data_IF_554730441827
#
_entry.id   IF_554730441827
#
_cell.length_a   1.000
_cell.length_b   1.000
_cell.length_c   1.000
_cell.angle_alpha   90.00
_cell.angle_beta   90.00
_cell.angle_gamma   90.00
#
_symmetry.space_group_name_H-M   'P 1'
#
loop_
_entity.id
_entity.type
_entity.pdbx_description
1 polymer ?
#
# COMPACT_ATOMS: atom_id res chain seq x y z
N UNK A 1 3.35 -9.89 2.44
CA UNK A 1 3.38 -11.14 2.67
C UNK A 1 2.33 -12.41 1.54
N UNK A 2 1.13 -12.42 1.46
CA UNK A 2 0.41 -13.52 0.77
C UNK A 2 0.73 -13.22 -0.71
N UNK A 3 0.72 -11.99 -1.21
CA UNK A 3 1.05 -12.35 -2.76
C UNK A 3 2.74 -12.75 -3.21
N UNK A 4 3.38 -13.04 -2.53
CA UNK A 4 4.81 -13.69 -2.50
C UNK A 4 4.31 -14.93 -2.49
N UNK A 5 3.71 -15.68 -1.65
CA UNK A 5 3.38 -17.07 -1.57
C UNK A 5 2.15 -17.48 -2.93
N UNK A 6 1.68 -16.81 -3.25
CA UNK A 6 0.83 -16.69 -4.42
C UNK A 6 1.22 -16.78 -5.64
N UNK A 7 2.52 -16.35 -5.84
CA UNK A 7 3.70 -15.80 -7.00
C UNK A 7 4.05 -16.74 -6.90
N UNK A 8 4.48 -17.71 -5.70
CA UNK A 8 5.71 -18.97 -5.42
C UNK A 8 4.89 -20.03 -5.72
N UNK A 9 3.89 -20.45 -6.39
CA UNK A 9 2.32 -20.99 -6.61
C UNK A 9 2.09 -21.72 -4.93
N UNK A 10 2.20 -21.14 -4.29
CA UNK A 10 1.55 -21.79 -2.67
C UNK A 10 0.52 -21.27 -2.85
N UNK A 11 -0.21 -21.90 -2.00
CA UNK A 11 -1.83 -21.81 -1.43
C UNK A 11 -2.43 -21.80 -0.04
N UNK A 12 -3.33 -20.75 0.02
CA UNK A 12 -3.79 -19.58 1.00
C UNK A 12 -4.86 -20.45 1.60
N UNK A 13 -5.43 -21.31 2.71
CA UNK A 13 -6.20 -21.79 3.09
C UNK A 13 -6.79 -20.18 4.42
N UNK A 14 -8.02 -20.46 4.56
CA UNK A 14 -8.77 -20.05 5.41
C UNK A 14 -9.73 -20.72 6.29
N UNK A 15 -9.25 -20.67 7.94
CA UNK A 15 -9.04 -21.67 8.85
C UNK A 15 -10.46 -21.31 9.87
N UNK A 16 -11.46 -21.44 9.31
CA UNK A 16 -12.65 -20.45 10.09
C UNK A 16 -12.95 -20.98 11.67
N UNK A 17 -12.03 -21.98 12.55
CA UNK A 17 -11.34 -21.99 13.73
C UNK A 17 -10.58 -21.18 14.38
N UNK A 18 -10.17 -20.75 13.29
CA UNK A 18 -8.67 -19.62 14.09
C UNK A 18 -9.80 -18.25 14.26
N UNK A 19 -10.07 -18.37 15.36
CA UNK A 19 -10.43 -17.06 15.99
C UNK A 19 -9.78 -15.84 16.39
N UNK A 20 -9.45 -14.39 16.09
CA UNK A 20 -8.80 -13.29 17.11
C UNK A 20 -9.23 -12.44 17.23
N UNK A 21 -9.62 -11.83 18.63
CA UNK A 21 -10.19 -11.29 19.04
C UNK A 21 -9.20 -9.58 18.56
N UNK A 22 -9.88 -8.84 18.19
CA UNK A 22 -9.64 -7.79 18.05
C UNK A 22 -10.40 -6.55 18.31
N UNK A 23 -10.10 -5.81 19.41
CA UNK A 23 -10.61 -4.76 20.24
C UNK A 23 -10.39 -3.46 18.85
N UNK A 24 -11.83 -3.22 18.72
CA UNK A 24 -11.97 -2.18 17.47
C UNK A 24 -11.97 -0.92 18.06
N UNK A 25 -11.39 -0.02 17.46
CA UNK A 25 -11.00 1.49 18.21
C UNK A 25 -12.65 2.34 18.52
N UNK A 26 -13.47 2.71 19.42
CA UNK A 26 -14.38 3.36 19.24
C UNK A 26 -14.91 4.97 18.80
N UNK A 27 -13.41 5.84 18.75
CA UNK A 27 -13.33 6.90 18.07
C UNK A 27 -13.09 6.80 16.63
N UNK A 28 -13.73 8.29 15.87
CA UNK A 28 -13.86 8.52 14.64
C UNK A 28 -12.45 9.47 14.02
N UNK A 29 -11.49 9.97 15.28
CA UNK A 29 -10.51 10.18 14.65
C UNK A 29 -9.39 9.09 14.76
N UNK A 30 -9.63 7.97 15.59
CA UNK A 30 -8.84 6.87 15.60
C UNK A 30 -8.75 6.25 14.39
N UNK A 31 -9.99 5.97 13.89
CA UNK A 31 -10.59 5.41 12.33
C UNK A 31 -9.56 6.06 11.44
N UNK A 32 -9.88 7.42 11.64
CA UNK A 32 -9.20 8.27 10.32
C UNK A 32 -7.77 8.31 10.34
N UNK A 33 -6.89 7.70 11.22
CA UNK A 33 -5.79 7.76 11.53
C UNK A 33 -5.01 6.28 10.80
N UNK A 34 -5.78 5.13 11.28
CA UNK A 34 -6.05 4.04 10.86
C UNK A 34 -6.48 3.61 9.60
N UNK A 35 -7.49 4.93 8.90
CA UNK A 35 -7.52 4.64 7.48
C UNK A 35 -6.27 4.65 6.65
N UNK A 36 -5.96 6.23 7.26
CA UNK A 36 -4.37 6.93 6.36
C UNK A 36 -3.41 5.86 6.53
N UNK A 37 -3.05 5.63 7.63
CA UNK A 37 -2.25 3.95 7.79
C UNK A 37 -2.26 2.95 6.67
N UNK A 38 -3.69 2.64 7.06
CA UNK A 38 -4.00 1.26 5.49
C UNK A 38 -3.58 1.46 3.91
N UNK A 39 -4.25 3.32 3.63
CA UNK A 39 -3.90 3.90 2.51
C UNK A 39 -2.22 3.94 2.44
N UNK A 40 -1.45 4.61 3.33
CA UNK A 40 0.06 4.63 3.18
C UNK A 40 0.65 3.01 3.02
N UNK A 41 0.22 2.44 3.81
CA UNK A 41 0.93 0.85 3.69
C UNK A 41 0.17 0.24 2.34
N UNK A 42 -0.88 0.58 1.80
CA UNK A 42 -1.44 -0.33 0.48
C UNK A 42 -0.70 0.67 -0.43
N UNK A 43 -0.11 1.87 -0.75
CA UNK A 43 0.46 2.84 -2.03
C UNK A 43 2.18 2.32 -1.66
N UNK A 44 2.57 2.34 -0.54
CA UNK A 44 4.23 1.79 -0.67
C UNK A 44 4.54 0.22 -1.28
N UNK A 45 3.50 -0.67 -1.06
CA UNK A 45 2.82 -1.83 -0.86
C UNK A 45 3.32 -1.85 -2.96
N UNK A 46 2.17 -1.24 -3.41
CA UNK A 46 2.07 -0.83 -4.93
C UNK A 46 3.17 -0.54 -5.69
N UNK A 47 3.84 0.57 -4.79
CA UNK A 47 4.88 1.71 -5.58
C UNK A 47 6.10 0.50 -5.39
N UNK A 48 6.15 -0.63 -4.82
CA UNK A 48 7.07 -1.30 -4.32
C UNK A 48 7.33 -2.49 -5.88
N UNK A 49 6.18 -2.88 -5.70
CA UNK A 49 5.22 -3.72 -6.89
C UNK A 49 5.53 -3.50 -8.23
N UNK A 50 5.63 -2.17 -8.69
CA UNK A 50 5.55 -1.15 -9.96
C UNK A 50 7.01 -1.06 -9.97
N UNK A 51 8.00 -0.55 -9.14
CA UNK A 51 9.55 -0.56 -9.13
C UNK A 51 10.09 -1.49 -9.57
N UNK A 52 9.74 -2.91 -8.71
CA UNK A 52 10.54 -4.02 -8.83
C UNK A 52 10.01 -4.73 -9.85
N UNK A 53 9.17 -4.42 -11.00
CA UNK A 53 8.60 -5.08 -11.98
C UNK A 53 7.79 -6.61 -11.36
N UNK A 54 7.74 -6.92 -10.22
CA UNK A 54 7.24 -8.17 -9.51
C UNK A 54 5.48 -8.21 -9.93
N UNK A 55 4.71 -7.30 -10.22
CA UNK A 55 3.57 -7.73 -10.60
C UNK A 55 3.03 -7.68 -11.71
N UNK A 56 2.40 -8.79 -12.22
CA UNK A 56 1.87 -8.88 -13.53
C UNK A 56 0.97 -8.02 -13.58
N UNK A 57 1.42 -7.59 -15.00
CA UNK A 57 0.40 -6.26 -15.75
C UNK A 57 -1.18 -6.60 -15.57
N UNK A 58 -1.55 -7.64 -15.87
CA UNK A 58 -2.89 -8.17 -15.47
C UNK A 58 -3.48 -8.02 -14.73
N UNK A 59 -2.97 -8.67 -13.43
CA UNK A 59 -3.10 -8.56 -11.77
C UNK A 59 -3.80 -6.91 -11.72
N UNK A 60 -2.66 -6.04 -11.72
CA UNK A 60 -2.74 -4.67 -11.38
C UNK A 60 -4.44 -4.26 -12.17
N UNK A 61 -4.26 -4.36 -13.55
CA UNK A 61 -5.54 -4.15 -14.23
C UNK A 61 -7.21 -4.41 -14.06
N UNK A 62 -6.80 -5.75 -13.17
CA UNK A 62 -8.22 -6.48 -12.41
C UNK A 62 -8.04 -5.90 -11.17
N UNK A 63 -7.23 -5.63 -10.31
CA UNK A 63 -6.99 -4.59 -8.96
C UNK A 63 -7.51 -3.44 -9.35
N UNK A 64 -7.47 -2.61 -9.99
CA UNK A 64 -8.00 -1.17 -10.35
C UNK A 64 -9.06 -1.11 -11.18
N UNK A 65 -9.68 -2.07 -11.85
CA UNK A 65 -11.12 -2.52 -12.18
C UNK A 65 -11.84 -2.98 -11.06
N UNK A 66 -11.22 -3.83 -9.84
CA UNK A 66 -12.16 -3.77 -8.84
C UNK A 66 -12.31 -2.51 -7.72
N UNK A 67 -11.20 -2.06 -7.50
CA UNK A 67 -11.33 -0.53 -6.96
C UNK A 67 -12.30 0.44 -7.74
N UNK A 68 -12.05 0.31 -9.12
CA UNK A 68 -13.24 1.54 -9.77
C UNK A 68 -14.81 0.94 -9.01
N UNK A 69 -15.46 -0.37 -9.29
CA UNK A 69 -16.40 -0.89 -9.08
C UNK A 69 -16.78 -0.95 -7.32
N UNK A 70 -16.08 -1.21 -6.85
CA UNK A 70 -16.14 -0.70 -5.00
C UNK A 70 -16.46 0.57 -4.94
N UNK A 71 -15.45 1.49 -5.55
CA UNK A 71 -15.68 3.10 -5.36
C UNK A 71 -17.20 3.37 -5.95
N UNK A 72 -17.73 2.70 -6.66
CA UNK A 72 -19.28 3.22 -7.75
C UNK A 72 -19.99 2.38 -6.69
N UNK A 73 -19.95 1.35 -5.90
CA UNK A 73 -20.70 0.88 -5.06
C UNK A 73 -21.12 1.59 -3.58
N UNK A 74 -19.81 2.10 -3.10
CA UNK A 74 -19.66 2.71 -2.08
C UNK A 74 -20.34 4.26 -2.41
N UNK A 75 -20.22 4.98 -3.35
CA UNK A 75 -21.01 6.26 -4.06
C UNK A 75 -22.32 6.26 -4.07
N UNK A 76 -23.01 4.70 -4.66
CA UNK A 76 -24.19 4.51 -4.87
C UNK A 76 -25.08 3.97 -3.16
N UNK A 77 -24.16 3.91 -2.43
CA UNK A 77 -24.72 3.38 -0.61
C UNK A 77 -24.68 4.86 -0.15
N UNK A 78 -23.92 5.46 0.18
CA UNK A 78 -24.28 7.12 -0.06
C UNK A 78 -24.86 7.79 -0.36
N UNK A 79 -25.69 7.69 -1.82
CA UNK A 79 -26.32 8.16 -1.89
C UNK A 79 -27.74 7.75 -1.08
N UNK A 80 -28.33 6.33 -1.32
CA UNK A 80 -29.08 5.81 -0.34
C UNK A 80 -29.43 6.43 1.31
N UNK A 81 -28.77 7.12 2.20
CA UNK A 81 -28.79 7.55 2.73
C UNK A 81 -28.04 7.12 4.08
N UNK A 82 -27.65 5.81 3.91
CA UNK A 82 -27.69 5.15 5.42
C UNK A 82 -25.93 5.50 5.61
N UNK A 83 -25.04 6.34 4.79
CA UNK A 83 -23.91 6.44 5.90
C UNK A 83 -23.37 7.96 5.04
N UNK A 84 -23.72 8.88 5.09
CA UNK A 84 -23.56 10.19 4.44
C UNK A 84 -22.44 11.14 5.14
N UNK A 85 -22.28 10.96 5.92
CA UNK A 85 -20.95 11.95 6.99
C UNK A 85 -19.54 11.72 6.61
N UNK A 86 -19.10 9.93 7.28
CA UNK A 86 -18.04 9.49 6.82
C UNK A 86 -17.14 9.32 5.50
N UNK A 87 -17.96 8.68 4.84
CA UNK A 87 -17.41 7.83 3.66
C UNK A 87 -16.49 8.46 2.97
N UNK A 88 -16.72 9.48 2.40
CA UNK A 88 -16.29 10.23 1.13
C UNK A 88 -14.74 11.04 2.20
N UNK A 89 -14.68 11.24 3.74
CA UNK A 89 -13.55 12.24 4.16
C UNK A 89 -12.89 10.47 4.50
N UNK A 90 -12.91 9.67 4.46
CA UNK A 90 -12.20 8.60 5.10
C UNK A 90 -12.04 7.80 3.62
N UNK A 91 -12.01 7.72 2.76
CA UNK A 91 -11.78 7.37 1.29
C UNK A 91 -10.58 8.86 0.35
N UNK A 92 -11.20 9.85 0.68
CA UNK A 92 -9.93 10.90 0.91
C UNK A 92 -8.78 10.69 1.82
N UNK A 93 -9.01 10.30 2.72
CA UNK A 93 -8.21 10.26 3.83
C UNK A 93 -7.12 8.62 3.02
N UNK A 94 -7.54 7.47 3.19
CA UNK A 94 -7.15 6.52 2.24
C UNK A 94 -6.25 6.86 0.82
N UNK A 95 -6.65 7.84 0.41
CA UNK A 95 -6.07 7.92 -0.67
C UNK A 95 -4.90 8.65 -1.17
N UNK A 96 -5.13 9.63 0.00
CA UNK A 96 -3.73 10.94 0.42
C UNK A 96 -3.21 9.73 1.36
N UNK A 97 -2.90 8.61 2.03
CA UNK A 97 -2.57 7.97 2.87
C UNK A 97 -1.60 7.24 1.55
N UNK A 98 -2.52 6.29 0.34
CA UNK A 98 -1.66 5.80 -0.73
C UNK A 98 -0.65 6.43 -1.60
N UNK A 99 -1.30 7.76 -1.80
CA UNK A 99 -0.19 8.81 -2.53
C UNK A 99 1.20 9.19 -1.45
N UNK A 100 1.24 9.48 -0.18
CA UNK A 100 2.82 9.67 0.66
C UNK A 100 2.78 8.49 0.61
N UNK A 101 2.65 7.20 1.11
CA UNK A 101 2.90 5.87 1.17
C UNK A 101 3.68 5.36 -0.51
N UNK A 102 3.00 5.83 -1.27
CA UNK A 102 3.99 5.45 -2.37
C UNK A 102 5.20 6.21 -2.92
N UNK A 103 5.15 7.56 -2.58
CA UNK A 103 6.21 8.62 -2.71
C UNK A 103 7.33 8.37 -1.88
N UNK A 104 6.85 8.22 -0.76
CA UNK A 104 8.08 8.00 0.52
C UNK A 104 8.54 6.36 0.38
N UNK A 105 8.33 5.16 -0.08
CA UNK A 105 8.98 4.28 -1.03
C UNK A 105 9.83 4.69 -1.84
N UNK A 106 9.49 5.65 -3.26
CA UNK A 106 10.46 5.87 -4.03
C UNK A 106 11.21 6.51 -3.74
N UNK A 107 11.06 7.56 -2.41
CA UNK A 107 12.09 8.32 -2.22
C UNK A 107 13.15 7.79 -1.32
N UNK A 108 12.88 6.33 -0.38
CA UNK A 108 13.80 5.37 0.22
C UNK A 108 14.62 4.35 -0.91
N UNK A 109 13.94 4.17 -1.54
CA UNK A 109 14.62 3.21 -2.86
C UNK A 109 15.44 4.17 -3.47
N UNK A 110 15.36 5.24 -3.98
CA UNK A 110 16.54 5.61 -4.54
C UNK A 110 17.47 6.36 -3.65
N UNK A 111 17.33 6.81 -2.16
CA UNK A 111 18.22 7.02 -1.28
C UNK A 111 19.15 5.93 -1.04
N UNK A 112 18.62 4.55 -1.08
CA UNK A 112 19.35 3.54 -1.23
C UNK A 112 20.11 3.14 -2.31
N UNK A 113 19.89 3.43 -3.43
CA UNK A 113 20.68 3.07 -4.92
C UNK A 113 21.95 4.16 -4.69
N UNK A 114 21.74 5.91 -4.33
CA UNK A 114 22.92 6.48 -4.18
C UNK A 114 23.85 6.41 -2.78
N UNK A 115 23.15 5.57 -2.02
CA UNK A 115 23.75 4.94 -1.07
C UNK A 115 25.08 3.83 -1.09
N UNK A 116 24.35 2.85 -1.96
CA UNK A 116 25.14 1.97 -2.60
C UNK A 116 26.49 2.05 -3.27
N UNK A 117 26.02 3.25 -4.40
CA UNK A 117 26.72 3.49 -5.32
C UNK A 117 28.19 4.53 -4.47
N UNK A 118 27.77 4.97 -3.30
CA UNK A 118 28.85 5.62 -2.61
C UNK A 118 29.54 4.83 -2.06
N UNK A 119 29.36 3.79 -1.59
CA UNK A 119 30.17 2.62 -0.86
C UNK A 119 31.30 1.33 -1.74
N UNK A 120 30.40 1.54 -3.17
CA UNK A 120 31.34 0.84 -4.02
C UNK A 120 32.24 1.80 -4.87
N UNK A 121 32.69 2.97 -4.52
CA UNK A 121 33.73 3.74 -5.18
C UNK A 121 35.14 3.48 -4.47
N UNK A 122 35.68 2.95 -5.45
CA UNK A 122 37.42 2.39 -4.65
C UNK A 122 37.86 3.91 -4.26
N UNK A 123 38.89 3.30 -2.99
CA UNK A 123 39.44 4.73 -2.40
C UNK A 123 40.41 5.17 -3.60
N UNK A 124 40.42 6.26 -3.51
CA UNK A 124 41.04 7.23 -4.61
C UNK A 124 42.52 6.67 -4.42
N UNK A 125 43.29 6.44 -5.53
CA UNK A 125 44.35 6.12 -5.44
C UNK A 125 45.61 7.67 -5.01
N UNK A 126 45.76 7.04 -3.98
CA UNK A 126 46.65 8.26 -3.35
C UNK A 126 47.80 8.64 -4.55
N UNK A 127 47.71 9.59 -4.70
CA UNK A 127 49.27 10.47 -5.53
C UNK A 127 50.19 10.09 -4.66
N UNK A 128 51.19 9.39 -5.14
CA UNK A 128 52.80 9.18 -4.64
C UNK A 128 53.26 10.32 -5.17
N UNK A 129 53.50 11.43 -4.60
CA UNK A 129 54.48 12.61 -5.16
C UNK A 129 55.77 11.75 -4.33
#
# INVERSE_FOLDING_TARGET
MFLRVILAGGRICYLPSSVVWHQHRSDMEALGEQIYSYGHGLGAYLAKHLISGGMPAGLLARGLRRAGVVLRRTNQASQAGQMRVGGRRLALTEARGALVGALCYRRAVRRASSASQTRDRPPGRMARY
#
